data_IF_485792491603
#
_entry.id   IF_485792491603
#
_cell.length_a   1.000
_cell.length_b   1.000
_cell.length_c   1.000
_cell.angle_alpha   90.00
_cell.angle_beta   90.00
_cell.angle_gamma   90.00
#
_symmetry.space_group_name_H-M   'P 1'
#
loop_
_entity.id
_entity.type
_entity.pdbx_description
1 polymer ?
#
# COMPACT_ATOMS: atom_id res chain seq x y z
N UNK A 1 15.76 13.92 -25.95
CA UNK A 1 15.72 12.59 -24.92
C UNK A 1 16.17 13.25 -23.50
N UNK A 2 14.74 13.12 -22.79
CA UNK A 2 14.71 14.49 -21.36
C UNK A 2 14.79 12.75 -19.88
N UNK A 3 15.81 13.03 -19.71
CA UNK A 3 15.75 12.16 -18.51
C UNK A 3 14.54 12.78 -17.34
N UNK A 4 13.44 12.43 -17.14
CA UNK A 4 12.67 12.39 -16.07
C UNK A 4 13.42 11.61 -15.10
N UNK A 5 13.71 12.75 -13.95
CA UNK A 5 14.42 12.36 -12.64
C UNK A 5 13.46 12.31 -11.12
N UNK A 6 13.68 11.13 -10.87
CA UNK A 6 12.94 10.72 -9.49
C UNK A 6 12.20 11.21 -8.68
N UNK A 7 11.50 12.25 -8.71
CA UNK A 7 10.86 13.13 -7.56
C UNK A 7 10.76 12.45 -6.36
N UNK A 8 11.70 12.41 -5.62
CA UNK A 8 11.46 12.02 -3.95
C UNK A 8 11.75 13.80 -3.05
N UNK A 9 10.54 14.26 -3.87
CA UNK A 9 10.58 15.18 -2.75
C UNK A 9 9.16 15.52 -1.72
N UNK A 10 9.41 15.30 -0.67
CA UNK A 10 8.68 15.56 0.22
C UNK A 10 8.09 14.66 1.20
N UNK A 11 8.93 13.65 1.94
CA UNK A 11 8.05 12.65 2.69
C UNK A 11 8.37 13.56 4.21
N UNK A 12 7.42 14.07 4.70
CA UNK A 12 7.68 14.78 6.31
C UNK A 12 8.54 14.03 7.21
N UNK A 13 10.03 14.38 7.38
CA UNK A 13 10.50 13.96 8.68
C UNK A 13 10.49 13.34 9.75
N UNK A 14 9.09 13.69 10.49
CA UNK A 14 8.11 13.07 11.63
C UNK A 14 7.24 11.33 11.01
N UNK A 15 7.19 11.40 9.97
CA UNK A 15 6.07 10.50 9.60
C UNK A 15 7.18 8.82 9.42
N UNK A 16 6.84 7.67 9.50
CA UNK A 16 7.76 6.47 9.50
C UNK A 16 8.39 6.10 10.61
N UNK A 17 8.40 6.00 11.74
CA UNK A 17 9.21 5.85 12.71
C UNK A 17 9.03 4.51 13.34
N UNK A 18 7.90 3.93 12.92
CA UNK A 18 7.75 2.53 13.33
C UNK A 18 8.13 1.97 12.14
N UNK A 19 8.24 1.92 10.52
CA UNK A 19 8.34 1.23 9.58
C UNK A 19 10.11 0.91 9.42
N UNK A 20 10.85 2.70 9.87
CA UNK A 20 11.78 2.60 9.46
C UNK A 20 12.68 1.95 10.81
N UNK A 21 11.98 2.04 12.12
CA UNK A 21 12.55 0.71 13.29
C UNK A 21 12.96 -0.56 12.60
N UNK A 22 11.39 -0.84 12.24
CA UNK A 22 11.08 -2.71 11.39
C UNK A 22 12.22 -2.69 10.58
N UNK A 23 12.21 -2.01 9.21
CA UNK A 23 13.41 -1.82 8.39
C UNK A 23 14.46 -2.23 8.78
N UNK A 24 15.05 -1.76 9.91
CA UNK A 24 16.63 -1.67 10.62
C UNK A 24 16.87 -2.89 11.15
N UNK A 25 15.88 -3.95 11.75
CA UNK A 25 15.73 -4.65 12.29
C UNK A 25 15.77 -5.95 11.36
N UNK A 26 15.16 -5.99 10.09
CA UNK A 26 15.12 -7.34 9.47
C UNK A 26 16.48 -6.90 8.44
N UNK A 27 16.69 -8.28 8.39
CA UNK A 27 17.87 -9.01 7.61
C UNK A 27 18.04 -8.30 5.75
N UNK A 28 19.00 -8.85 4.96
CA UNK A 28 19.33 -7.62 3.76
C UNK A 28 17.72 -8.53 2.80
N UNK A 29 17.72 -9.94 3.08
CA UNK A 29 16.57 -10.32 2.44
C UNK A 29 15.59 -10.97 2.82
N UNK A 30 15.07 -10.64 4.24
CA UNK A 30 13.97 -10.78 5.33
C UNK A 30 12.56 -9.45 4.49
N UNK A 31 11.76 -10.49 4.74
CA UNK A 31 10.52 -9.58 4.61
C UNK A 31 9.45 -9.42 5.67
N UNK A 32 9.18 -8.21 5.94
CA UNK A 32 8.15 -7.59 6.95
C UNK A 32 7.10 -8.69 6.58
N UNK A 33 6.64 -9.05 8.03
CA UNK A 33 5.04 -9.58 7.96
C UNK A 33 4.47 -8.81 8.78
N UNK A 34 3.10 -8.66 8.51
CA UNK A 34 2.01 -7.71 9.97
C UNK A 34 1.71 -8.89 10.75
N UNK A 35 2.02 -8.67 11.80
CA UNK A 35 1.39 -9.62 12.91
C UNK A 35 -0.16 -9.37 13.48
N UNK A 36 -0.21 -7.84 13.18
CA UNK A 36 -1.78 -7.09 13.42
C UNK A 36 -2.74 -7.32 12.46
N UNK A 37 -2.45 -7.64 11.41
CA UNK A 37 -3.28 -8.07 9.67
C UNK A 37 -1.90 -9.02 9.05
N UNK A 38 -2.22 -10.02 9.51
CA UNK A 38 -1.81 -11.76 9.00
C UNK A 38 -2.33 -11.71 7.25
N UNK A 39 -1.70 -12.76 6.24
CA UNK A 39 -1.41 -13.64 5.32
C UNK A 39 -2.62 -14.17 5.72
N UNK A 40 -3.81 -14.32 6.41
CA UNK A 40 -5.10 -15.14 7.21
C UNK A 40 -6.34 -14.94 6.36
N UNK A 41 -7.77 -15.48 6.45
CA UNK A 41 -9.11 -15.09 6.29
C UNK A 41 -9.18 -14.16 7.41
N UNK A 42 -8.76 -14.25 8.27
CA UNK A 42 -9.28 -12.67 9.57
C UNK A 42 -9.19 -11.52 9.47
N UNK A 43 -8.37 -11.53 8.15
CA UNK A 43 -7.87 -10.28 7.54
C UNK A 43 -8.82 -9.65 6.62
N UNK A 44 -9.46 -10.82 6.09
CA UNK A 44 -10.50 -10.37 4.85
C UNK A 44 -12.04 -10.29 5.68
N UNK A 45 -12.15 -11.16 6.48
CA UNK A 45 -13.73 -11.63 6.95
C UNK A 45 -13.42 -11.14 8.43
N UNK A 46 -14.91 -10.79 9.06
CA UNK A 46 -15.47 -10.88 10.03
C UNK A 46 -15.40 -11.84 11.23
N UNK A 47 -15.60 -13.20 10.30
CA UNK A 47 -16.06 -14.50 10.29
C UNK A 47 -14.54 -15.62 10.13
N UNK A 48 -13.95 -16.30 11.07
CA UNK A 48 -13.24 -16.97 9.82
C UNK A 48 -13.87 -17.95 9.25
N UNK A 49 -15.02 -18.10 8.88
CA UNK A 49 -15.70 -18.91 7.52
C UNK A 49 -15.58 -17.69 6.73
N UNK A 50 -15.53 -18.21 5.27
CA UNK A 50 -15.40 -17.53 4.14
C UNK A 50 -16.75 -17.00 3.51
N UNK A 51 -17.28 -16.19 3.38
CA UNK A 51 -19.22 -15.55 3.11
C UNK A 51 -18.70 -16.28 1.40
N UNK A 52 -19.28 -17.16 1.02
CA UNK A 52 -19.97 -17.80 0.22
C UNK A 52 -18.98 -18.30 -0.56
N UNK A 53 -19.41 -19.73 -1.46
CA UNK A 53 -18.36 -20.56 -2.10
C UNK A 53 -18.44 -19.74 -3.73
N UNK A 54 -18.76 -18.57 -3.86
CA UNK A 54 -18.49 -17.64 -5.06
C UNK A 54 -16.98 -17.83 -5.50
N UNK A 55 -16.39 -17.27 -5.01
CA UNK A 55 -14.82 -16.96 -4.59
C UNK A 55 -14.00 -18.08 -4.79
N UNK A 56 -13.20 -17.88 -5.63
CA UNK A 56 -12.11 -18.79 -5.86
C UNK A 56 -11.17 -18.78 -4.76
N UNK A 57 -10.73 -19.97 -4.47
CA UNK A 57 -9.51 -19.96 -3.64
C UNK A 57 -9.12 -18.38 -3.19
N UNK A 58 -8.51 -17.61 -2.56
CA UNK A 58 -8.28 -16.48 -2.25
C UNK A 58 -6.23 -16.91 -1.84
N UNK A 59 -5.14 -16.32 -2.63
CA UNK A 59 -3.71 -17.00 -2.59
C UNK A 59 -3.29 -15.72 -2.18
N UNK A 60 -3.04 -15.55 -0.92
CA UNK A 60 -1.95 -14.16 -0.77
C UNK A 60 -0.40 -14.01 -1.41
N UNK A 61 0.09 -13.33 -2.19
CA UNK A 61 1.20 -13.36 -2.94
C UNK A 61 1.60 -11.55 -2.75
N UNK A 62 2.66 -11.45 -2.71
CA UNK A 62 3.62 -10.26 -3.18
C UNK A 62 3.20 -10.12 -3.85
N UNK A 63 3.76 -8.92 -4.49
CA UNK A 63 3.39 -8.09 -5.76
C UNK A 63 5.37 -8.86 -6.93
N UNK A 64 6.24 -9.18 -5.92
CA UNK A 64 7.29 -9.53 -6.51
C UNK A 64 7.04 -11.12 -7.15
N UNK A 65 5.97 -11.86 -6.69
CA UNK A 65 5.66 -13.15 -6.78
C UNK A 65 4.68 -12.71 -7.92
N UNK A 66 3.87 -11.92 -7.82
CA UNK A 66 2.71 -11.76 -8.68
C UNK A 66 3.03 -11.31 -10.19
N UNK A 67 4.31 -10.35 -10.17
CA UNK A 67 4.63 -9.93 -11.16
C UNK A 67 5.92 -9.73 -11.87
N UNK A 68 6.95 -9.71 -12.89
CA UNK A 68 7.99 -9.86 -13.51
C UNK A 68 8.22 -8.38 -12.88
N UNK A 69 9.47 -8.06 -12.75
CA UNK A 69 10.89 -7.28 -11.96
C UNK A 69 10.86 -6.60 -10.96
N UNK A 70 11.28 -5.47 -10.65
CA UNK A 70 11.36 -4.86 -9.14
C UNK A 70 9.61 -4.41 -9.01
N UNK A 71 9.34 -4.50 -7.94
CA UNK A 71 7.93 -4.00 -7.25
C UNK A 71 8.25 -2.44 -7.25
N UNK A 72 7.32 -1.68 -8.01
CA UNK A 72 7.39 0.01 -7.75
C UNK A 72 6.00 0.26 -7.35
N UNK A 73 5.92 1.49 -6.59
CA UNK A 73 4.98 1.65 -5.88
C UNK A 73 4.16 2.87 -6.89
N UNK A 74 4.40 3.15 -7.64
CA UNK A 74 4.34 4.11 -8.97
C UNK A 74 5.36 4.16 -10.08
N UNK A 75 4.60 3.39 -11.23
CA UNK A 75 5.06 3.48 -12.65
C UNK A 75 4.43 4.74 -13.32
N UNK A 76 5.48 5.74 -13.00
CA UNK A 76 5.21 6.96 -13.39
C UNK A 76 4.66 7.81 -11.82
N UNK A 77 3.83 8.65 -12.63
CA UNK A 77 3.42 10.00 -11.48
C UNK A 77 2.13 8.69 -11.82
N UNK A 78 1.20 8.93 -10.39
CA UNK A 78 -0.06 8.57 -9.73
C UNK A 78 -1.01 9.37 -10.92
N UNK A 79 -2.07 8.49 -11.56
CA UNK A 79 -3.18 9.19 -11.79
C UNK A 79 -4.77 8.10 -12.14
N UNK A 80 -5.84 9.07 -12.31
CA UNK A 80 -6.98 8.32 -11.86
C UNK A 80 -7.29 6.90 -13.17
N UNK A 81 -6.43 7.18 -13.84
CA UNK A 81 -6.20 5.79 -14.69
C UNK A 81 -5.41 4.52 -14.49
N UNK A 82 -5.09 4.78 -13.07
CA UNK A 82 -4.40 3.64 -12.86
C UNK A 82 -4.93 3.03 -11.74
N UNK A 83 -6.13 3.96 -11.43
CA UNK A 83 -6.87 2.81 -10.39
C UNK A 83 -8.06 2.45 -11.38
N UNK A 84 -8.25 1.22 -10.63
CA UNK A 84 -9.69 -0.30 -11.34
C UNK A 84 -9.81 -0.58 -9.86
N UNK A 85 -11.15 -0.50 -10.23
CA UNK A 85 -12.30 -1.16 -8.82
C UNK A 85 -12.47 -3.11 -9.38
N UNK A 86 -11.47 -3.68 -8.07
CA UNK A 86 -11.80 -5.24 -8.10
C UNK A 86 -13.16 -5.63 -8.17
N UNK A 87 -12.73 -6.60 -7.63
CA UNK A 87 -14.75 -7.32 -7.45
C UNK A 87 -15.34 -6.95 -6.16
N UNK A 88 -14.34 -6.76 -5.06
CA UNK A 88 -15.23 -6.10 -4.08
C UNK A 88 -16.62 -4.80 -4.14
N UNK A 89 -17.37 -5.06 -3.37
CA UNK A 89 -18.34 -3.58 -3.06
C UNK A 89 -18.15 -2.33 -2.73
N UNK A 90 -16.97 -2.16 -3.06
CA UNK A 90 -16.22 -0.70 -2.40
C UNK A 90 -15.89 0.47 -3.14
N UNK A 91 -16.45 0.54 -4.42
CA UNK A 91 -16.57 1.59 -5.61
C UNK A 91 -16.31 3.20 -4.54
N UNK A 92 -17.29 2.88 -3.68
CA UNK A 92 -16.98 4.60 -2.98
C UNK A 92 -15.87 4.91 -2.64
N UNK A 93 -15.00 3.82 -1.90
CA UNK A 93 -13.61 3.97 -1.01
C UNK A 93 -12.76 4.41 -2.61
N UNK A 94 -12.85 3.07 -4.05
CA UNK A 94 -12.09 3.16 -5.14
C UNK A 94 -12.45 4.49 -5.54
N UNK A 95 -13.51 5.31 -5.92
CA UNK A 95 -13.47 6.55 -6.49
C UNK A 95 -13.12 7.39 -5.54
N UNK A 96 -12.78 7.32 -4.51
CA UNK A 96 -12.18 8.56 -3.74
C UNK A 96 -10.61 8.10 -3.70
N UNK A 97 -9.86 7.45 -3.97
CA UNK A 97 -8.34 6.87 -4.34
C UNK A 97 -8.14 7.43 -5.57
N UNK A 98 -9.18 7.39 -6.72
CA UNK A 98 -8.93 7.77 -8.20
C UNK A 98 -9.10 9.18 -7.59
N UNK A 99 -9.34 10.37 -7.08
CA UNK A 99 -9.24 11.61 -6.95
C UNK A 99 -8.14 11.81 -6.40
N UNK A 100 -7.76 11.57 -5.20
CA UNK A 100 -6.53 11.19 -4.91
C UNK A 100 -5.03 11.05 -5.43
N UNK A 101 -5.78 10.16 -6.21
CA UNK A 101 -4.70 10.14 -7.59
C UNK A 101 -4.42 11.09 -8.61
N UNK A 102 -4.88 11.96 -8.50
CA UNK A 102 -5.23 13.40 -9.72
C UNK A 102 -4.33 14.54 -8.62
N UNK A 103 -4.45 14.13 -7.14
CA UNK A 103 -3.36 15.23 -5.92
C UNK A 103 -2.58 15.00 -5.31
N UNK A 104 -0.96 15.31 -6.37
CA UNK A 104 0.29 14.52 -5.70
C UNK A 104 0.24 15.50 -4.32
N UNK A 105 -0.01 16.56 -3.77
CA UNK A 105 -0.24 17.47 -2.81
C UNK A 105 -1.12 16.29 -1.54
N UNK A 106 -1.99 15.25 -1.87
CA UNK A 106 -2.95 14.84 -0.53
C UNK A 106 -2.29 13.36 -0.95
N UNK A 107 -1.46 12.89 -2.14
CA UNK A 107 -1.17 11.87 -1.86
C UNK A 107 0.50 11.60 -1.13
N UNK A 108 1.05 12.47 -1.43
CA UNK A 108 2.57 12.94 -0.66
C UNK A 108 1.91 12.68 0.54
N UNK A 109 1.07 13.56 0.79
CA UNK A 109 0.78 13.32 2.42
C UNK A 109 0.03 11.84 3.18
N UNK A 110 -0.27 10.71 2.42
CA UNK A 110 -0.88 9.52 2.86
C UNK A 110 0.02 8.89 2.63
N UNK A 111 1.58 8.92 2.11
CA UNK A 111 2.43 8.05 2.44
C UNK A 111 3.79 8.29 2.69
N UNK A 112 3.80 7.63 3.76
CA UNK A 112 4.64 7.81 5.29
C UNK A 112 6.05 7.00 5.01
N UNK A 113 6.33 6.44 4.77
CA UNK A 113 7.16 5.21 4.14
C UNK A 113 7.17 4.34 3.27
N UNK A 114 8.39 3.96 2.77
CA UNK A 114 8.27 2.80 1.72
C UNK A 114 10.04 2.10 1.77
N UNK A 115 9.73 0.21 2.27
CA UNK A 115 10.56 -0.19 1.75
C UNK A 115 10.44 -1.79 0.99
N UNK A 116 10.25 -1.43 -0.21
CA UNK A 116 9.68 -2.70 -1.25
C UNK A 116 10.58 -3.40 -1.28
N UNK A 117 11.70 -3.73 -0.72
CA UNK A 117 12.55 -4.59 -0.65
C UNK A 117 12.02 -5.54 0.50
N UNK A 118 11.62 -4.87 1.22
CA UNK A 118 11.40 -5.56 2.54
C UNK A 118 9.78 -6.01 2.37
N UNK A 119 8.61 -5.40 1.32
CA UNK A 119 7.77 -5.35 1.51
C UNK A 119 7.03 -4.81 2.52
N UNK A 120 7.52 -3.91 2.82
CA UNK A 120 7.04 -2.48 4.38
C UNK A 120 6.93 -1.62 4.03
N UNK A 121 5.26 -1.00 3.92
CA UNK A 121 4.77 0.12 3.48
C UNK A 121 3.96 0.95 4.65
N UNK A 122 4.15 2.19 4.80
CA UNK A 122 3.38 2.97 5.74
C UNK A 122 2.59 3.65 5.27
N UNK A 123 1.40 3.75 5.58
CA UNK A 123 0.19 5.04 5.25
C UNK A 123 -0.29 5.89 6.36
N UNK A 124 -0.34 6.84 6.32
CA UNK A 124 -1.71 7.63 7.36
C UNK A 124 -2.59 8.03 6.70
N UNK A 125 -3.84 7.68 8.03
CA UNK A 125 -5.43 8.16 7.60
C UNK A 125 -5.41 9.77 8.23
N UNK A 126 -6.47 10.36 7.54
CA UNK A 126 -6.97 11.22 8.29
C UNK A 126 -8.49 11.16 9.04
N UNK A 127 -8.81 10.21 10.42
CA UNK A 127 -9.75 10.07 10.92
C UNK A 127 -9.73 10.60 12.79
N UNK A 128 -11.29 11.23 12.27
CA UNK A 128 -12.00 11.95 13.84
C UNK A 128 -10.73 13.61 13.87
N UNK A 129 -10.32 14.64 12.69
CA UNK A 129 -9.87 15.09 12.50
C UNK A 129 -8.51 15.62 12.85
N UNK A 130 -7.98 14.25 12.89
CA UNK A 130 -6.23 13.95 13.33
C UNK A 130 -5.23 12.81 11.89
N UNK A 131 -4.47 13.20 11.86
CA UNK A 131 -3.73 12.10 11.39
C UNK A 131 -3.24 11.25 12.04
N UNK A 132 -3.32 9.85 11.68
CA UNK A 132 -2.96 9.05 12.28
C UNK A 132 -1.93 7.74 11.34
N UNK A 133 -1.13 7.38 11.63
CA UNK A 133 -0.17 5.93 11.42
C UNK A 133 -0.56 4.69 11.84
#
# INVERSE_FOLDING_TARGET
>A
MGGCTSTTQGLNKTSGKRSRKIAKELGPSELFTDAEFPAANSSLYYDDEAPYAAWKEVQWRRASQAFDGPPEMFKGAASASTVHQGHLGNCWFISALSIIATRPDILNHLIVAQYPQHGLFEFRFFKQGKWVN
#
